data_IF_615203142617
#
_entry.id   IF_615203142617
#
_cell.length_a   1.000
_cell.length_b   1.000
_cell.length_c   1.000
_cell.angle_alpha   90.00
_cell.angle_beta   90.00
_cell.angle_gamma   90.00
#
_symmetry.space_group_name_H-M   'P 1'
#
loop_
_entity.id
_entity.type
_entity.pdbx_description
1 polymer ?
#
# COMPACT_ATOMS: atom_id res chain seq x y z
N UNK A 1 4.39 38.55 -6.25
CA UNK A 1 5.51 38.20 -5.36
C UNK A 1 5.32 38.23 -3.84
N UNK A 2 5.32 37.11 -3.70
CA UNK A 2 5.11 36.82 -1.96
C UNK A 2 4.67 35.20 -2.19
N UNK A 3 5.70 34.63 -2.34
CA UNK A 3 5.92 33.31 -1.95
C UNK A 3 5.82 33.39 -0.26
N UNK A 4 4.27 32.75 -0.01
CA UNK A 4 3.66 32.95 1.72
C UNK A 4 5.01 31.88 2.25
N UNK A 5 5.55 32.43 3.19
CA UNK A 5 6.59 31.82 4.45
C UNK A 5 5.97 30.38 4.80
N UNK A 6 4.77 30.49 4.59
CA UNK A 6 4.07 29.32 5.22
C UNK A 6 4.05 27.86 4.93
N UNK A 7 4.19 28.14 2.93
CA UNK A 7 4.12 26.95 2.02
C UNK A 7 5.75 26.48 2.74
N UNK A 8 6.82 26.92 2.78
CA UNK A 8 8.61 26.75 2.60
C UNK A 8 8.27 26.03 4.17
N UNK A 9 7.14 26.80 5.36
CA UNK A 9 7.44 26.07 6.79
C UNK A 9 6.45 24.64 6.65
N UNK A 10 5.37 24.87 5.71
CA UNK A 10 5.03 23.49 6.04
C UNK A 10 5.55 22.14 4.84
N UNK A 11 6.60 22.86 3.91
CA UNK A 11 6.95 21.52 3.29
C UNK A 11 8.48 21.34 4.02
N UNK A 12 8.97 21.83 5.00
CA UNK A 12 10.26 21.75 6.03
C UNK A 12 9.53 21.18 6.75
N UNK A 13 7.96 21.15 7.65
CA UNK A 13 7.67 20.23 8.78
C UNK A 13 7.03 19.08 7.49
N UNK A 14 6.89 18.98 6.72
CA UNK A 14 6.22 17.42 5.89
C UNK A 14 7.92 16.78 6.11
N UNK A 15 8.90 17.53 5.14
CA UNK A 15 10.32 16.76 5.21
C UNK A 15 10.77 16.77 6.32
N UNK A 16 11.18 17.08 7.25
CA UNK A 16 10.91 17.10 8.49
C UNK A 16 10.25 15.86 9.67
N UNK A 17 8.78 15.72 9.70
CA UNK A 17 7.83 14.89 10.09
C UNK A 17 8.08 13.71 9.40
N UNK A 18 8.28 13.63 7.61
CA UNK A 18 8.65 12.77 7.25
C UNK A 18 9.98 11.79 7.63
N UNK A 19 11.02 13.40 7.46
CA UNK A 19 12.60 12.53 8.24
C UNK A 19 12.35 12.00 9.57
N UNK A 20 11.72 12.28 10.22
CA UNK A 20 11.57 11.25 11.15
C UNK A 20 10.56 10.23 11.29
N UNK A 21 9.80 9.95 10.37
CA UNK A 21 8.75 9.02 10.16
C UNK A 21 9.77 8.03 9.48
N UNK A 22 10.90 8.15 8.52
CA UNK A 22 11.98 8.08 8.17
C UNK A 22 12.72 6.88 8.65
N UNK A 23 13.26 8.26 9.48
CA UNK A 23 14.69 7.52 11.12
C UNK A 23 14.07 6.78 11.61
N UNK A 24 12.65 6.67 11.80
CA UNK A 24 11.61 5.10 12.63
C UNK A 24 12.13 4.29 11.45
N UNK A 25 12.38 4.40 10.04
CA UNK A 25 12.59 3.46 9.38
C UNK A 25 13.90 2.61 9.65
N UNK A 26 14.06 1.51 10.50
CA UNK A 26 15.02 1.20 11.40
C UNK A 26 16.35 0.75 10.02
N UNK A 27 17.62 0.80 9.84
CA UNK A 27 18.22 0.64 9.02
C UNK A 27 18.74 -0.22 8.04
N UNK A 28 18.05 -0.24 6.55
CA UNK A 28 17.35 -1.64 5.33
C UNK A 28 18.84 -2.44 5.71
N UNK A 29 20.09 -1.80 5.50
CA UNK A 29 21.02 -2.71 5.22
C UNK A 29 22.74 -2.32 6.01
N UNK A 30 23.20 -3.08 6.57
CA UNK A 30 24.36 -3.10 7.02
C UNK A 30 25.46 -2.74 5.87
N UNK A 31 26.22 -1.77 6.07
CA UNK A 31 27.48 -0.48 5.25
C UNK A 31 28.33 -1.43 4.76
N UNK A 32 27.87 -2.68 3.42
CA UNK A 32 28.52 -3.18 2.47
C UNK A 32 27.47 -4.06 2.19
N UNK A 33 27.87 -3.71 0.55
CA UNK A 33 26.76 -4.73 -0.59
C UNK A 33 27.22 -6.34 -0.26
N UNK A 34 27.62 -6.85 0.41
CA UNK A 34 27.16 -8.02 0.43
C UNK A 34 25.91 -8.80 0.67
N UNK A 35 25.10 -8.83 -0.67
CA UNK A 35 24.07 -10.64 -0.36
C UNK A 35 23.97 -11.24 0.75
N UNK A 36 22.54 -11.04 1.50
CA UNK A 36 23.04 -12.24 2.62
C UNK A 36 23.32 -13.14 3.28
N UNK A 37 22.85 -13.96 1.40
CA UNK A 37 23.29 -14.63 1.22
C UNK A 37 24.96 -15.33 0.67
N UNK A 38 25.66 -14.34 0.32
CA UNK A 38 27.02 -14.42 -0.02
C UNK A 38 27.45 -13.87 1.18
N UNK A 39 27.25 -13.33 2.26
CA UNK A 39 27.56 -13.14 3.42
C UNK A 39 27.53 -14.49 4.21
N UNK A 40 26.40 -14.83 4.20
CA UNK A 40 26.21 -16.31 5.25
C UNK A 40 27.41 -17.48 4.39
N UNK A 41 27.66 -17.23 3.13
CA UNK A 41 28.91 -18.14 2.32
C UNK A 41 30.07 -17.86 2.90
N UNK A 42 30.21 -16.38 2.60
CA UNK A 42 31.93 -16.14 3.36
C UNK A 42 32.12 -16.42 4.98
N UNK A 43 30.80 -15.95 5.58
CA UNK A 43 30.95 -16.28 6.81
C UNK A 43 31.49 -18.33 7.03
N UNK A 44 30.94 -18.87 6.32
CA UNK A 44 30.74 -20.44 5.87
C UNK A 44 32.47 -20.68 5.68
N UNK A 45 32.69 -20.17 5.14
CA UNK A 45 34.05 -20.50 4.59
C UNK A 45 35.10 -19.88 5.20
N UNK A 46 35.09 -19.25 6.50
CA UNK A 46 35.74 -18.12 7.17
C UNK A 46 35.55 -19.89 8.81
N UNK A 47 34.41 -19.80 8.75
CA UNK A 47 33.99 -21.22 9.83
C UNK A 47 35.07 -22.35 9.26
N UNK A 48 34.73 -22.52 7.91
CA UNK A 48 35.70 -24.00 7.61
C UNK A 48 37.55 -24.14 7.70
N UNK A 49 37.69 -22.47 7.52
CA UNK A 49 39.57 -22.36 7.71
C UNK A 49 39.76 -22.21 8.82
N UNK A 50 38.83 -22.39 10.66
CA UNK A 50 39.64 -23.14 11.22
C UNK A 50 39.78 -24.11 11.75
N UNK A 51 41.48 -24.70 12.22
CA UNK A 51 41.33 -25.91 12.69
C UNK A 51 40.59 -26.66 13.11
N UNK A 52 39.94 -28.03 12.73
CA UNK A 52 39.04 -28.85 13.78
C UNK A 52 40.25 -29.97 14.32
N UNK A 53 40.79 -29.22 15.41
CA UNK A 53 41.45 -30.20 16.33
C UNK A 53 40.84 -30.50 17.26
N UNK A 54 39.63 -31.84 17.62
CA UNK A 54 39.47 -32.46 18.90
C UNK A 54 40.29 -32.85 19.83
N UNK A 55 40.73 -32.30 20.57
CA UNK A 55 41.27 -32.46 21.79
C UNK A 55 40.06 -32.12 23.09
N UNK A 56 39.99 -33.42 23.72
CA UNK A 56 38.91 -33.19 24.73
C UNK A 56 38.90 -31.99 25.97
N UNK A 57 38.63 -31.35 25.81
CA UNK A 57 38.71 -29.93 26.25
C UNK A 57 37.07 -29.28 26.93
N UNK A 58 37.29 -28.88 28.20
CA UNK A 58 36.22 -28.45 29.28
C UNK A 58 35.27 -27.71 28.11
N UNK A 59 33.72 -27.53 28.46
CA UNK A 59 32.59 -26.80 27.71
C UNK A 59 33.46 -25.14 27.31
N UNK A 60 33.64 -24.60 25.71
CA UNK A 60 34.09 -23.27 25.84
C UNK A 60 34.02 -22.61 26.80
N UNK A 61 34.97 -21.57 27.06
CA UNK A 61 34.81 -20.82 28.60
C UNK A 61 34.07 -19.99 27.19
N UNK A 62 33.23 -19.51 27.64
CA UNK A 62 32.43 -18.01 25.69
C UNK A 62 33.25 -17.24 26.54
N UNK A 63 33.92 -16.21 25.82
CA UNK A 63 33.97 -14.49 26.01
C UNK A 63 32.76 -14.03 26.09
N UNK A 64 32.32 -12.87 26.90
CA UNK A 64 30.93 -12.25 27.24
C UNK A 64 30.53 -11.91 25.83
N UNK A 65 31.39 -11.38 24.81
CA UNK A 65 30.79 -10.92 23.55
C UNK A 65 29.83 -12.11 22.81
N UNK A 66 30.58 -13.37 22.81
CA UNK A 66 29.96 -14.43 22.38
C UNK A 66 29.14 -14.80 22.73
N UNK A 67 28.50 -15.31 24.11
CA UNK A 67 27.91 -15.39 25.06
C UNK A 67 26.55 -14.00 24.76
N UNK A 68 26.56 -13.02 24.64
CA UNK A 68 25.93 -12.17 24.39
C UNK A 68 25.62 -12.10 22.75
N UNK A 69 26.06 -12.55 22.11
CA UNK A 69 25.49 -12.81 20.27
C UNK A 69 24.76 -14.25 20.25
N UNK A 70 25.18 -15.17 21.37
CA UNK A 70 24.68 -16.51 20.62
C UNK A 70 22.62 -16.07 21.82
N UNK A 71 22.71 -15.45 22.61
CA UNK A 71 21.62 -14.88 23.29
C UNK A 71 20.77 -14.33 22.44
N UNK A 72 21.25 -13.17 21.94
CA UNK A 72 20.56 -12.59 20.82
C UNK A 72 20.19 -13.39 19.37
N UNK A 73 20.78 -14.55 19.36
CA UNK A 73 20.77 -15.25 18.00
C UNK A 73 19.40 -15.78 18.44
N UNK A 74 19.80 -16.67 20.18
CA UNK A 74 17.82 -17.57 20.12
C UNK A 74 16.98 -16.84 20.29
N UNK A 75 16.50 -15.23 20.71
CA UNK A 75 15.85 -14.43 20.94
C UNK A 75 15.49 -13.83 19.67
N UNK A 76 16.22 -13.78 18.41
CA UNK A 76 15.53 -13.60 16.93
C UNK A 76 14.98 -15.25 16.44
N UNK A 77 15.44 -16.10 16.76
CA UNK A 77 14.94 -17.38 16.56
C UNK A 77 13.50 -17.58 16.95
N UNK A 78 13.36 -17.51 18.12
CA UNK A 78 11.82 -17.52 18.74
C UNK A 78 11.19 -16.26 18.51
N UNK A 79 11.91 -15.16 18.05
CA UNK A 79 11.09 -14.13 17.41
C UNK A 79 10.75 -14.82 16.30
N UNK A 80 11.23 -14.92 14.99
CA UNK A 80 10.74 -15.90 13.35
C UNK A 80 10.32 -16.75 13.88
N UNK A 81 10.03 -17.33 14.94
CA UNK A 81 8.78 -18.69 15.16
C UNK A 81 7.38 -18.50 15.69
N UNK A 82 7.40 -17.33 16.10
CA UNK A 82 6.20 -16.09 16.30
C UNK A 82 5.71 -15.72 15.15
N UNK A 83 6.25 -15.11 14.13
CA UNK A 83 5.81 -14.24 12.88
C UNK A 83 5.57 -15.44 12.50
N UNK A 84 6.21 -17.21 12.16
CA UNK A 84 6.07 -18.05 11.11
C UNK A 84 4.18 -18.54 11.66
N UNK A 85 3.89 -18.90 12.38
CA UNK A 85 2.50 -18.97 12.54
C UNK A 85 1.76 -18.31 12.06
N UNK A 86 2.20 -16.93 11.79
CA UNK A 86 1.06 -16.04 10.80
C UNK A 86 -0.03 -16.90 9.67
N UNK A 87 -1.35 -16.68 9.59
CA UNK A 87 -1.93 -17.00 8.88
C UNK A 87 -1.32 -16.40 7.25
N UNK A 88 -1.35 -15.29 7.12
CA UNK A 88 -0.62 -14.55 5.91
C UNK A 88 1.04 -14.72 5.20
N UNK A 89 1.70 -16.38 6.18
CA UNK A 89 2.50 -16.57 5.54
C UNK A 89 2.60 -18.24 5.31
N UNK A 90 1.20 -19.01 5.77
CA UNK A 90 0.91 -20.34 5.94
C UNK A 90 1.09 -20.78 4.64
N UNK A 91 0.03 -20.19 3.59
CA UNK A 91 -0.27 -20.45 2.67
C UNK A 91 -0.66 -18.94 1.77
N UNK A 92 0.58 -18.21 1.25
CA UNK A 92 0.74 -17.14 0.51
C UNK A 92 0.98 -18.04 -1.35
N UNK A 93 0.34 -17.35 -1.63
CA UNK A 93 0.54 -17.18 -3.40
C UNK A 93 2.01 -17.38 -3.56
N UNK A 94 2.30 -17.86 -4.76
CA UNK A 94 3.70 -18.48 -4.79
C UNK A 94 4.77 -16.95 -5.07
N UNK A 95 3.67 -16.30 -5.49
CA UNK A 95 4.36 -15.03 -5.95
C UNK A 95 4.76 -13.81 -5.28
N UNK A 96 3.93 -14.01 -3.53
CA UNK A 96 4.06 -13.37 -2.68
C UNK A 96 5.49 -12.89 -2.19
N UNK A 97 5.51 -11.60 -2.17
CA UNK A 97 7.14 -10.80 -2.09
C UNK A 97 7.41 -11.16 -0.24
N UNK A 98 6.41 -11.08 0.39
CA UNK A 98 6.15 -11.17 1.81
C UNK A 98 6.90 -12.40 2.19
N UNK A 99 5.96 -13.42 1.79
CA UNK A 99 6.59 -14.72 1.68
C UNK A 99 7.70 -15.17 1.33
N UNK A 100 8.22 -14.77 0.13
CA UNK A 100 9.46 -14.57 -0.06
C UNK A 100 10.55 -14.08 0.85
N UNK A 101 10.03 -12.96 1.19
CA UNK A 101 10.96 -12.10 1.66
C UNK A 101 11.39 -12.98 3.39
N UNK A 102 9.86 -13.43 3.70
CA UNK A 102 10.06 -14.71 5.38
C UNK A 102 11.28 -15.57 5.26
N UNK A 103 10.83 -16.37 3.83
CA UNK A 103 11.38 -17.83 3.57
C UNK A 103 13.01 -17.37 3.37
N UNK A 104 13.42 -16.00 2.73
CA UNK A 104 14.93 -15.74 2.81
C UNK A 104 15.48 -15.24 4.27
N UNK A 105 14.55 -14.82 5.17
CA UNK A 105 14.94 -14.46 6.72
C UNK A 105 14.94 -15.88 7.35
N UNK A 106 14.07 -17.05 7.00
CA UNK A 106 14.27 -18.44 7.78
C UNK A 106 15.91 -19.10 7.40
N UNK A 107 16.09 -18.81 6.27
CA UNK A 107 17.80 -19.34 5.38
C UNK A 107 18.44 -18.45 6.45
N UNK A 108 18.72 -17.29 6.56
CA UNK A 108 19.38 -16.44 7.50
C UNK A 108 19.49 -16.71 8.34
N UNK A 109 18.74 -17.09 9.35
CA UNK A 109 18.91 -17.64 11.06
C UNK A 109 18.76 -19.11 10.88
N UNK A 110 18.87 -19.71 9.91
CA UNK A 110 19.33 -21.03 9.66
C UNK A 110 20.91 -21.11 9.86
N UNK A 111 21.21 -20.30 9.16
CA UNK A 111 22.87 -19.64 8.84
C UNK A 111 23.40 -19.24 10.26
N UNK A 112 22.62 -18.68 10.59
CA UNK A 112 23.09 -17.77 12.07
C UNK A 112 23.17 -19.27 13.00
N UNK A 113 22.42 -20.29 13.00
CA UNK A 113 22.27 -21.05 14.04
C UNK A 113 23.51 -22.11 13.73
N UNK A 114 24.07 -22.25 12.49
CA UNK A 114 24.75 -23.48 12.07
C UNK A 114 26.15 -22.64 12.16
N UNK A 115 26.09 -21.37 11.93
CA UNK A 115 27.70 -20.53 12.61
C UNK A 115 28.07 -20.16 14.25
N UNK A 116 26.30 -20.68 14.78
CA UNK A 116 26.72 -20.21 16.29
C UNK A 116 27.03 -22.03 16.71
N UNK A 117 26.71 -23.06 16.11
CA UNK A 117 26.95 -24.31 16.38
C UNK A 117 28.33 -24.33 16.84
N UNK A 118 29.29 -23.71 15.15
CA UNK A 118 30.71 -24.15 15.33
C UNK A 118 31.42 -22.51 16.00
N UNK A 119 31.13 -22.34 16.98
CA UNK A 119 31.91 -21.64 17.55
C UNK A 119 33.37 -22.19 18.12
N UNK A 120 34.19 -21.54 18.52
CA UNK A 120 35.65 -22.40 18.51
C UNK A 120 36.06 -21.85 20.02
N UNK A 121 36.57 -22.60 20.39
CA UNK A 121 36.97 -22.86 21.88
C UNK A 121 37.64 -21.78 22.54
N UNK A 122 38.90 -21.31 21.40
CA UNK A 122 39.77 -20.01 21.60
C UNK A 122 38.85 -18.65 21.65
N UNK A 123 39.36 -17.78 22.42
CA UNK A 123 38.84 -16.56 22.68
C UNK A 123 39.02 -15.79 21.58
N UNK A 124 40.54 -15.63 21.24
CA UNK A 124 40.71 -15.09 19.87
C UNK A 124 39.93 -15.41 18.48
N UNK A 125 39.78 -16.38 18.32
CA UNK A 125 38.87 -17.04 17.16
C UNK A 125 37.45 -16.96 18.02
N UNK A 126 37.12 -16.57 18.64
CA UNK A 126 35.50 -16.12 19.09
C UNK A 126 35.41 -14.64 18.36
N UNK A 127 36.35 -14.20 18.82
CA UNK A 127 36.52 -12.59 18.74
C UNK A 127 36.02 -12.43 16.67
N UNK A 128 37.40 -13.07 16.27
CA UNK A 128 36.84 -12.77 14.92
C UNK A 128 35.76 -12.93 14.51
N UNK A 129 35.30 -14.41 14.82
CA UNK A 129 33.78 -14.75 14.39
C UNK A 129 32.54 -14.02 14.66
N UNK A 130 32.79 -13.83 15.94
CA UNK A 130 32.05 -12.13 16.39
C UNK A 130 31.49 -11.43 15.77
N UNK A 131 32.49 -10.63 14.92
CA UNK A 131 32.39 -9.44 13.85
C UNK A 131 31.14 -9.81 12.82
N UNK A 132 31.56 -11.12 11.93
CA UNK A 132 30.83 -11.76 11.04
C UNK A 132 29.16 -11.92 11.43
N UNK A 133 29.59 -12.64 12.62
CA UNK A 133 28.16 -12.85 13.27
C UNK A 133 26.99 -11.88 13.37
N UNK A 134 27.83 -10.55 14.37
CA UNK A 134 26.86 -9.54 15.03
C UNK A 134 26.33 -8.77 13.21
N UNK A 135 27.01 -8.81 12.53
CA UNK A 135 26.33 -8.84 11.33
C UNK A 135 25.25 -9.23 10.71
N UNK A 136 25.54 -10.51 10.58
CA UNK A 136 24.38 -11.32 10.13
C UNK A 136 23.16 -11.52 11.00
N UNK A 137 23.26 -11.37 12.69
CA UNK A 137 22.23 -10.97 14.00
C UNK A 137 21.75 -9.65 13.72
N UNK A 138 22.11 -8.65 12.82
CA UNK A 138 21.55 -7.21 12.72
C UNK A 138 20.98 -6.91 11.21
N UNK A 139 21.09 -7.74 10.33
CA UNK A 139 20.77 -8.38 9.04
C UNK A 139 19.03 -9.36 9.61
N UNK A 140 19.28 -9.96 10.29
CA UNK A 140 17.84 -10.66 10.64
C UNK A 140 17.06 -9.89 11.35
N UNK A 141 17.62 -9.70 12.57
CA UNK A 141 16.76 -8.21 13.45
C UNK A 141 16.19 -7.18 12.43
N UNK A 142 16.88 -6.87 11.33
CA UNK A 142 16.35 -5.94 10.35
C UNK A 142 15.11 -6.05 9.60
N UNK A 143 15.08 -7.25 8.96
CA UNK A 143 14.36 -8.19 8.60
C UNK A 143 13.52 -8.91 9.00
N UNK A 144 13.62 -9.13 10.40
CA UNK A 144 12.07 -9.36 10.76
C UNK A 144 11.13 -8.32 11.71
N UNK A 145 12.37 -6.62 11.82
CA UNK A 145 11.15 -5.60 12.03
C UNK A 145 10.03 -5.41 10.98
N UNK A 146 10.90 -5.35 9.92
CA UNK A 146 10.06 -5.18 8.39
C UNK A 146 9.05 -6.15 8.35
N UNK A 147 9.68 -7.51 8.30
CA UNK A 147 7.99 -8.64 8.39
C UNK A 147 7.26 -8.38 9.24
N UNK A 148 7.37 -7.82 10.50
CA UNK A 148 6.39 -7.66 11.59
C UNK A 148 5.65 -6.12 11.66
N UNK A 149 5.75 -5.56 10.82
CA UNK A 149 5.41 -4.07 10.35
C UNK A 149 4.65 -4.22 9.20
N UNK A 150 4.90 -4.97 7.90
CA UNK A 150 4.45 -5.85 6.87
C UNK A 150 3.05 -6.02 6.81
N UNK A 151 3.65 -7.23 8.26
CA UNK A 151 2.46 -8.28 8.76
C UNK A 151 1.10 -7.15 9.24
N UNK A 152 1.75 -6.60 10.15
CA UNK A 152 0.71 -5.73 10.78
C UNK A 152 -0.26 -4.49 9.93
N UNK A 153 0.14 -4.21 8.96
CA UNK A 153 -0.02 -3.34 8.15
C UNK A 153 -1.33 -4.22 7.59
N UNK A 154 -0.82 -5.61 6.61
CA UNK A 154 -1.91 -6.06 5.63
C UNK A 154 -3.11 -6.59 6.67
N UNK A 155 -2.81 -6.96 8.08
CA UNK A 155 -3.33 -7.63 9.03
C UNK A 155 -4.35 -6.54 8.99
N UNK A 156 -4.16 -5.08 9.49
CA UNK A 156 -5.03 -3.97 9.27
C UNK A 156 -5.74 -4.00 8.32
N UNK A 157 -5.36 -4.08 7.02
CA UNK A 157 -6.13 -3.96 5.52
C UNK A 157 -7.09 -4.80 5.78
N UNK A 158 -6.72 -5.97 6.11
CA UNK A 158 -7.68 -7.51 5.66
C UNK A 158 -8.74 -6.85 7.02
N UNK A 159 -8.49 -7.24 8.25
CA UNK A 159 -9.51 -6.68 9.23
C UNK A 159 -10.51 -5.02 9.05
N UNK A 160 -9.77 -4.39 8.16
CA UNK A 160 -10.85 -3.47 7.73
C UNK A 160 -11.97 -3.83 6.65
N UNK A 161 -11.34 -4.76 5.21
CA UNK A 161 -12.16 -5.47 4.40
C UNK A 161 -13.10 -6.45 5.18
N UNK A 162 -12.68 -7.24 5.92
CA UNK A 162 -13.53 -8.11 6.83
C UNK A 162 -14.48 -7.25 7.74
N UNK A 163 -14.29 -6.53 8.41
CA UNK A 163 -15.75 -5.35 8.98
C UNK A 163 -16.32 -4.82 8.15
N UNK A 164 -15.92 -4.25 6.79
CA UNK A 164 -16.92 -3.66 6.19
C UNK A 164 -17.63 -4.72 5.57
N UNK A 165 -17.27 -5.79 5.24
CA UNK A 165 -18.05 -7.02 4.23
C UNK A 165 -19.06 -7.35 5.45
N UNK A 166 -18.97 -7.52 6.85
CA UNK A 166 -20.17 -7.84 7.39
C UNK A 166 -20.83 -7.12 7.70
N UNK A 167 -20.82 -5.77 7.82
CA UNK A 167 -21.31 -4.68 8.48
C UNK A 167 -22.26 -4.10 6.85
N UNK A 168 -21.80 -4.17 5.35
CA UNK A 168 -22.37 -4.65 4.07
C UNK A 168 -23.76 -5.77 3.61
N UNK A 169 -23.06 -6.84 4.46
CA UNK A 169 -23.76 -8.07 4.71
C UNK A 169 -25.08 -8.03 5.55
N UNK A 170 -25.08 -7.39 6.66
CA UNK A 170 -25.86 -7.15 7.48
C UNK A 170 -26.89 -6.42 6.75
N UNK A 171 -26.54 -5.20 6.45
CA UNK A 171 -27.43 -4.20 5.45
C UNK A 171 -28.43 -4.87 4.88
N UNK A 172 -27.00 -5.90 3.58
CA UNK A 172 -28.17 -6.59 2.62
C UNK A 172 -29.16 -7.70 2.97
N UNK A 173 -28.85 -8.11 4.22
CA UNK A 173 -29.59 -9.13 4.79
C UNK A 173 -30.75 -8.30 5.33
N UNK A 174 -30.89 -7.36 5.60
CA UNK A 174 -32.41 -6.27 6.26
C UNK A 174 -32.20 -6.15 7.28
N UNK A 175 -30.92 -6.20 8.16
CA UNK A 175 -30.64 -6.38 9.52
C UNK A 175 -30.47 -4.45 9.35
N UNK A 176 -30.70 -3.83 10.80
CA UNK A 176 -30.17 -2.34 10.95
C UNK A 176 -29.03 -2.29 11.75
N UNK A 177 -27.99 -1.48 10.73
CA UNK A 177 -26.77 -1.26 11.22
C UNK A 177 -26.80 0.00 11.69
N UNK A 178 -25.74 0.70 12.46
CA UNK A 178 -25.57 1.83 13.01
C UNK A 178 -24.77 2.73 12.09
N UNK A 179 -25.19 3.78 11.27
CA UNK A 179 -24.05 5.40 10.98
C UNK A 179 -22.54 5.13 11.59
N UNK A 180 -22.87 5.13 12.76
CA UNK A 180 -21.88 5.34 13.23
C UNK A 180 -20.57 4.49 13.01
N UNK A 181 -20.82 3.26 12.90
CA UNK A 181 -19.55 2.46 12.11
C UNK A 181 -18.67 2.40 10.89
N UNK A 182 -19.31 3.11 10.38
CA UNK A 182 -19.17 3.63 8.72
C UNK A 182 -18.59 5.26 9.31
N UNK A 183 -19.23 5.93 9.80
CA UNK A 183 -18.55 7.55 9.97
C UNK A 183 -17.03 7.09 10.94
N UNK A 184 -16.98 6.37 11.40
CA UNK A 184 -15.74 5.79 12.98
C UNK A 184 -14.86 5.65 11.46
N UNK A 185 -15.20 4.89 10.59
CA UNK A 185 -14.21 4.14 9.73
C UNK A 185 -13.19 5.03 8.62
N UNK A 186 -14.73 6.18 8.18
CA UNK A 186 -14.64 7.47 7.78
C UNK A 186 -13.64 8.37 8.29
N UNK A 187 -13.59 8.25 9.49
CA UNK A 187 -12.71 9.31 10.35
C UNK A 187 -11.47 8.75 10.20
N UNK A 188 -10.87 7.51 10.37
CA UNK A 188 -9.73 6.88 10.45
C UNK A 188 -8.94 6.72 9.26
N UNK A 189 -9.97 6.71 7.82
CA UNK A 189 -9.25 6.97 6.40
C UNK A 189 -8.95 8.36 6.03
N UNK A 190 -9.78 9.44 7.03
CA UNK A 190 -9.42 10.64 6.61
C UNK A 190 -8.43 11.39 7.28
N UNK A 191 -8.19 10.63 8.75
CA UNK A 191 -6.98 11.06 9.53
C UNK A 191 -5.77 10.59 8.76
N UNK A 192 -5.69 8.89 8.26
CA UNK A 192 -4.73 8.40 7.64
C UNK A 192 -4.32 9.10 6.17
N UNK A 193 -5.24 9.89 5.65
CA UNK A 193 -5.34 11.19 4.68
C UNK A 193 -4.36 12.22 5.08
N UNK A 194 -5.04 12.94 6.05
CA UNK A 194 -4.14 14.00 6.48
C UNK A 194 -2.89 13.54 6.99
N UNK A 195 -2.48 12.55 7.54
CA UNK A 195 -1.19 12.43 7.71
C UNK A 195 0.09 11.89 6.86
N UNK A 196 -0.54 12.20 6.10
CA UNK A 196 0.11 11.56 4.39
C UNK A 196 0.55 10.74 3.80
N UNK A 197 -0.42 9.56 4.73
CA UNK A 197 -0.04 8.37 4.09
C UNK A 197 -0.75 7.65 2.93
N UNK A 198 0.56 6.95 2.63
CA UNK A 198 0.18 6.51 0.62
C UNK A 198 -1.29 5.71 0.95
N UNK A 199 -1.59 5.81 -0.18
CA UNK A 199 -2.74 5.25 -1.11
C UNK A 199 -2.74 3.28 -1.09
N UNK A 200 -3.34 2.52 -0.44
CA UNK A 200 -3.18 1.44 -0.67
C UNK A 200 -4.21 0.40 -1.07
N UNK A 201 -4.44 0.43 -2.78
CA UNK A 201 -4.91 -0.12 -3.43
C UNK A 201 -5.73 -1.47 -3.50
N UNK A 202 -6.40 -2.07 -2.48
CA UNK A 202 -7.01 -3.52 -1.84
C UNK A 202 -7.87 -3.73 -2.90
N UNK A 203 -7.28 -5.69 -3.30
CA UNK A 203 -7.75 -6.42 -4.89
C UNK A 203 -8.18 -7.42 -4.04
N UNK A 204 -9.42 -7.83 -3.97
CA UNK A 204 -10.27 -9.29 -3.46
C UNK A 204 -10.50 -9.73 -4.32
N UNK A 205 -10.36 -11.13 -4.66
CA UNK A 205 -11.04 -12.38 -5.73
C UNK A 205 -12.57 -12.46 -5.43
N UNK A 206 -13.60 -12.23 -5.70
CA UNK A 206 -14.82 -12.80 -5.13
C UNK A 206 -15.34 -13.86 -5.84
N UNK A 207 -14.30 -14.93 -6.43
CA UNK A 207 -14.52 -16.21 -6.76
C UNK A 207 -13.87 -16.89 -5.28
N UNK A 208 -12.69 -16.51 -4.66
CA UNK A 208 -12.37 -17.20 -3.50
C UNK A 208 -12.17 -16.59 -2.31
N UNK A 209 -12.80 -15.14 -1.97
CA UNK A 209 -12.66 -14.43 -1.07
C UNK A 209 -14.37 -13.95 -0.63
N UNK A 210 -15.07 -13.85 -1.65
CA UNK A 210 -16.53 -14.01 -1.74
C UNK A 210 -16.69 -12.34 -2.12
N UNK A 211 -17.87 -12.22 -3.07
CA UNK A 211 -18.63 -10.68 -3.20
C UNK A 211 -18.17 -9.76 -2.26
N UNK A 212 -18.94 -10.41 -0.94
CA UNK A 212 -18.95 -9.24 0.01
C UNK A 212 -17.60 -8.38 0.24
N UNK A 213 -16.86 -9.31 0.36
CA UNK A 213 -15.40 -8.90 0.52
C UNK A 213 -14.69 -7.91 -0.34
N UNK A 214 -15.54 -8.50 -1.85
CA UNK A 214 -14.96 -7.80 -3.06
C UNK A 214 -15.57 -6.13 -3.37
N UNK A 215 -16.38 -6.30 -2.42
CA UNK A 215 -17.14 -4.89 -2.51
C UNK A 215 -16.55 -4.08 -1.25
N UNK A 216 -16.69 -4.35 -0.44
CA UNK A 216 -15.83 -3.94 0.79
C UNK A 216 -14.41 -3.04 0.48
N UNK A 217 -13.46 -4.23 -0.15
CA UNK A 217 -12.33 -3.84 -0.87
C UNK A 217 -12.42 -2.24 -1.98
N UNK A 218 -13.57 -2.43 -2.61
CA UNK A 218 -13.50 -1.21 -3.34
C UNK A 218 -14.10 -0.29 -3.15
N UNK A 219 -14.61 -0.60 -2.05
CA UNK A 219 -15.64 0.76 -1.36
C UNK A 219 -14.36 1.43 -0.29
N UNK A 220 -13.42 0.42 0.30
CA UNK A 220 -12.34 1.34 0.64
C UNK A 220 -11.14 2.44 0.16
N UNK A 221 -10.99 1.73 -1.28
CA UNK A 221 -10.38 2.98 -2.30
C UNK A 221 -11.66 3.55 -2.43
N UNK A 222 -12.26 3.70 -2.91
CA UNK A 222 -13.38 4.72 -2.71
C UNK A 222 -12.84 5.92 -2.01
N UNK A 223 -13.12 5.00 -0.98
CA UNK A 223 -13.11 6.35 0.65
C UNK A 223 -11.71 6.66 0.43
N UNK A 224 -10.66 6.52 0.13
CA UNK A 224 -9.03 6.87 0.48
C UNK A 224 -8.90 7.71 -0.67
N UNK A 225 -9.70 7.43 -1.87
CA UNK A 225 -8.92 8.71 -2.71
C UNK A 225 -10.18 9.81 -2.24
N UNK A 226 -11.44 10.10 -2.08
CA UNK A 226 -12.30 10.74 -2.01
C UNK A 226 -12.18 11.63 -0.54
N UNK A 227 -11.49 10.87 0.62
CA UNK A 227 -10.85 11.15 1.69
C UNK A 227 -9.31 12.57 1.51
N UNK A 228 -8.90 12.38 -0.14
CA UNK A 228 -7.93 13.24 -0.56
C UNK A 228 -8.18 14.73 -0.87
N UNK A 229 -9.65 14.37 -1.84
CA UNK A 229 -10.54 15.12 -2.70
C UNK A 229 -11.23 16.02 -1.68
N UNK A 230 -11.94 15.63 -1.04
CA UNK A 230 -12.87 16.61 -0.25
C UNK A 230 -12.39 17.56 0.52
N UNK A 231 -11.35 17.59 0.93
CA UNK A 231 -10.56 18.80 1.60
C UNK A 231 -10.48 19.97 0.42
N UNK A 232 -10.82 19.66 -0.13
CA UNK A 232 -10.09 20.53 -1.56
C UNK A 232 -11.68 21.18 -1.96
N UNK A 233 -12.76 20.97 -1.59
CA UNK A 233 -14.03 21.35 -1.94
C UNK A 233 -14.73 22.36 -1.08
N UNK A 234 -15.40 22.99 -1.23
CA UNK A 234 -15.72 24.50 -0.48
C UNK A 234 -16.90 24.26 0.41
N UNK A 235 -17.78 22.86 0.33
CA UNK A 235 -19.12 22.19 0.49
C UNK A 235 -18.48 21.37 1.11
N UNK A 236 -17.81 20.67 1.35
CA UNK A 236 -17.72 19.12 1.41
C UNK A 236 -16.52 19.37 2.83
N UNK A 237 -15.40 20.18 2.58
CA UNK A 237 -14.26 20.04 3.41
C UNK A 237 -14.99 20.52 5.07
N UNK A 238 -16.08 21.24 5.12
CA UNK A 238 -16.39 21.10 6.24
C UNK A 238 -16.97 20.29 6.98
N UNK A 239 -17.55 19.29 5.87
CA UNK A 239 -18.32 17.87 6.71
C UNK A 239 -17.42 16.83 6.00
N UNK A 240 -16.23 16.52 5.86
CA UNK A 240 -15.82 15.82 5.48
C UNK A 240 -16.14 13.98 5.72
N UNK A 241 -16.42 13.28 6.67
CA UNK A 241 -16.97 12.25 6.84
C UNK A 241 -18.32 11.31 6.16
N UNK A 242 -19.13 12.50 6.02
CA UNK A 242 -20.39 12.22 5.83
C UNK A 242 -20.16 11.82 4.01
N UNK A 243 -19.46 12.39 3.14
CA UNK A 243 -18.50 12.24 1.41
C UNK A 243 -18.27 10.47 2.00
N UNK A 244 -17.47 10.28 3.07
CA UNK A 244 -16.02 9.36 2.74
C UNK A 244 -16.90 7.82 3.58
N UNK A 245 -18.04 8.35 4.16
CA UNK A 245 -19.18 7.22 4.74
C UNK A 245 -19.49 7.03 3.32
N UNK A 246 -20.36 7.93 2.70
CA UNK A 246 -21.49 7.25 1.88
C UNK A 246 -20.52 6.41 0.94
N UNK A 247 -18.73 6.76 0.27
CA UNK A 247 -17.58 5.60 -0.51
C UNK A 247 -18.11 4.46 0.33
N UNK A 248 -17.94 4.01 1.53
CA UNK A 248 -18.37 3.18 2.25
C UNK A 248 -19.45 2.04 1.92
N UNK A 249 -20.65 2.40 1.44
CA UNK A 249 -21.70 1.65 1.21
C UNK A 249 -22.34 1.82 -0.18
N UNK A 250 -21.46 2.61 -1.32
CA UNK A 250 -22.65 2.95 -2.38
C UNK A 250 -22.61 1.66 -3.32
N UNK A 251 -21.89 0.50 -2.90
CA UNK A 251 -22.13 -0.93 -3.86
C UNK A 251 -22.34 -1.73 -2.80
N UNK A 252 -23.28 -1.46 -1.89
CA UNK A 252 -23.53 -2.61 -1.09
C UNK A 252 -24.71 -3.40 -1.89
N UNK A 253 -25.26 -2.99 -3.08
CA UNK A 253 -26.14 -3.94 -3.84
C UNK A 253 -25.54 -4.78 -4.76
N UNK A 254 -24.27 -4.76 -4.84
CA UNK A 254 -23.59 -5.94 -5.52
C UNK A 254 -23.59 -7.08 -4.66
N UNK A 255 -23.73 -7.12 -3.72
CA UNK A 255 -24.34 -8.18 -3.02
C UNK A 255 -24.82 -9.22 -3.85
N UNK A 256 -25.90 -8.64 -4.35
CA UNK A 256 -27.21 -9.30 -5.20
C UNK A 256 -26.30 -10.20 -6.62
N UNK A 257 -25.55 -10.04 -6.77
CA UNK A 257 -25.04 -10.59 -8.38
C UNK A 257 -23.99 -11.69 -7.62
N UNK A 258 -23.79 -12.39 -8.65
CA UNK A 258 -22.69 -13.91 -8.28
C UNK A 258 -21.29 -12.99 -8.69
N UNK A 259 -20.44 -14.24 -8.02
CA UNK A 259 -19.01 -14.23 -8.08
C UNK A 259 -18.61 -14.15 -9.81
N UNK A 260 -18.96 -15.36 -10.57
CA UNK A 260 -18.90 -15.65 -12.15
C UNK A 260 -19.12 -14.25 -12.70
N UNK A 261 -20.19 -13.57 -12.47
CA UNK A 261 -20.64 -12.68 -13.17
C UNK A 261 -19.96 -11.61 -13.32
N UNK A 262 -19.17 -11.47 -11.75
CA UNK A 262 -18.32 -10.14 -11.58
C UNK A 262 -17.08 -10.45 -12.07
N UNK A 263 -16.60 -11.73 -11.82
CA UNK A 263 -15.47 -12.21 -12.46
C UNK A 263 -14.68 -12.68 -14.24
N UNK A 264 -16.53 -12.29 -14.74
CA UNK A 264 -16.47 -12.64 -16.46
C UNK A 264 -16.04 -11.61 -17.19
N UNK A 265 -14.54 -12.97 -17.57
CA UNK A 265 -13.30 -12.21 -18.52
C UNK A 265 -14.24 -11.87 -20.28
N UNK A 266 -15.11 -12.24 -20.36
CA UNK A 266 -16.07 -11.92 -21.43
C UNK A 266 -16.63 -10.59 -21.71
N UNK A 267 -17.01 -10.11 -23.20
CA UNK A 267 -18.03 -9.17 -23.18
C UNK A 267 -18.99 -9.32 -22.54
N UNK A 268 -19.60 -8.97 -21.45
CA UNK A 268 -21.28 -8.65 -20.82
C UNK A 268 -22.07 -8.69 -21.89
N UNK A 269 -23.13 -9.54 -21.50
CA UNK A 269 -24.43 -9.15 -22.52
C UNK A 269 -25.13 -8.08 -22.12
N UNK A 270 -26.05 -7.58 -22.67
CA UNK A 270 -26.96 -6.52 -22.66
C UNK A 270 -27.49 -6.69 -20.67
N UNK A 271 -28.12 -8.18 -20.94
CA UNK A 271 -29.13 -8.54 -19.88
C UNK A 271 -27.89 -8.37 -18.19
N UNK A 272 -26.93 -9.69 -18.39
CA UNK A 272 -25.77 -8.85 -17.75
C UNK A 272 -25.12 -7.59 -17.26
N UNK A 273 -24.99 -6.66 -18.45
CA UNK A 273 -24.85 -5.64 -17.98
C UNK A 273 -26.07 -4.53 -17.30
N UNK A 274 -27.49 -4.75 -17.89
CA UNK A 274 -28.55 -4.11 -17.21
C UNK A 274 -28.64 -4.97 -15.10
N UNK A 275 -27.80 -6.10 -15.19
CA UNK A 275 -28.20 -6.79 -13.36
C UNK A 275 -26.82 -5.77 -13.04
N UNK A 276 -25.69 -5.90 -13.62
CA UNK A 276 -24.57 -4.98 -12.80
C UNK A 276 -25.18 -3.50 -12.67
N UNK A 277 -25.79 -3.26 -13.66
CA UNK A 277 -26.00 -1.32 -13.27
C UNK A 277 -27.13 -1.20 -12.16
N UNK A 278 -27.95 -2.20 -12.43
CA UNK A 278 -28.92 -2.49 -11.18
C UNK A 278 -28.94 -2.22 -9.53
N UNK A 279 -27.44 -2.27 -9.28
CA UNK A 279 -26.66 -1.91 -8.08
C UNK A 279 -27.26 -0.56 -7.73
N UNK A 280 -26.76 0.21 -8.54
CA UNK A 280 -26.82 1.33 -7.51
C UNK A 280 -28.35 1.92 -7.21
N UNK A 281 -29.23 1.74 -7.87
CA UNK A 281 -30.68 1.94 -7.01
C UNK A 281 -31.06 0.81 -6.11
N UNK A 282 -30.30 -0.66 -6.04
CA UNK A 282 -30.25 -1.75 -5.40
C UNK A 282 -29.70 -1.08 -3.75
N UNK A 283 -28.69 -0.24 -3.61
CA UNK A 283 -28.37 -0.24 -2.85
C UNK A 283 -28.91 0.91 -2.10
N UNK A 284 -29.29 1.78 -3.09
CA UNK A 284 -30.09 3.81 -2.28
C UNK A 284 -31.57 2.38 -1.69
N UNK A 285 -31.73 1.48 -2.33
CA UNK A 285 -33.23 1.33 -1.33
C UNK A 285 -32.88 0.07 -0.58
N UNK A 286 -31.83 -0.51 -0.42
CA UNK A 286 -31.49 -1.25 1.20
C UNK A 286 -30.99 -0.07 2.17
N UNK A 287 -29.94 0.82 1.71
CA UNK A 287 -29.87 2.02 2.42
C UNK A 287 -30.86 2.68 3.40
N UNK A 288 -32.54 2.76 2.44
CA UNK A 288 -33.02 3.65 2.93
C UNK A 288 -34.30 2.88 3.72
N UNK A 289 -33.60 1.48 3.53
CA UNK A 289 -34.66 0.47 4.60
C UNK A 289 -34.25 0.48 6.05
N UNK A 290 -32.47 0.39 5.89
CA UNK A 290 -31.75 0.17 6.67
C UNK A 290 -31.56 0.90 7.94
N UNK A 291 -30.95 2.38 7.41
CA UNK A 291 -30.07 3.12 7.39
C UNK A 291 -30.90 4.63 7.03
N UNK A 292 -32.60 4.76 8.10
CA UNK A 292 -33.53 5.72 7.41
C UNK A 292 -32.75 7.43 8.07
N UNK A 293 -31.90 6.99 9.02
CA UNK A 293 -31.25 8.61 9.12
C UNK A 293 -29.98 9.26 8.13
N UNK A 294 -29.92 8.10 6.87
CA UNK A 294 -28.72 8.38 5.84
C UNK A 294 -29.35 8.29 4.49
N UNK A 295 -30.97 9.01 4.61
CA UNK A 295 -31.98 9.28 3.43
C UNK A 295 -30.94 10.01 2.50
N UNK A 296 -30.28 11.08 2.95
CA UNK A 296 -29.31 12.04 2.01
C UNK A 296 -28.29 10.98 1.57
N UNK A 297 -27.19 10.03 1.90
CA UNK A 297 -26.80 9.54 1.18
C UNK A 297 -26.90 8.77 0.57
N UNK A 298 -28.35 7.94 0.67
CA UNK A 298 -29.17 6.99 -0.36
C UNK A 298 -29.44 7.55 -1.68
N UNK A 299 -29.77 9.00 -1.62
CA UNK A 299 -29.55 9.70 -3.09
C UNK A 299 -28.34 9.72 -3.70
N UNK A 300 -27.20 9.82 -3.04
CA UNK A 300 -25.49 9.76 -3.61
C UNK A 300 -25.34 8.57 -4.33
N UNK A 301 -25.70 7.39 -3.19
CA UNK A 301 -25.29 6.70 -3.71
C UNK A 301 -26.38 6.05 -4.86
N UNK A 302 -26.88 6.65 -5.22
CA UNK A 302 -28.13 6.42 -6.07
C UNK A 302 -27.13 6.74 -8.05
N UNK A 303 -27.11 7.55 -7.48
CA UNK A 303 -26.24 8.31 -8.39
C UNK A 303 -25.03 8.50 -8.91
N UNK A 304 -24.27 7.90 -8.30
CA UNK A 304 -22.59 7.85 -8.40
C UNK A 304 -22.28 6.80 -9.69
N UNK A 305 -23.03 6.88 -10.34
CA UNK A 305 -23.17 6.34 -12.19
C UNK A 305 -23.69 7.20 -12.98
N UNK A 306 -23.75 8.17 -12.44
CA UNK A 306 -24.40 9.01 -13.71
C UNK A 306 -23.53 9.87 -14.32
N UNK A 307 -23.63 10.18 -15.28
CA UNK A 307 -22.61 10.84 -16.22
C UNK A 307 -22.70 12.32 -16.62
N UNK A 308 -22.20 13.03 -16.77
CA UNK A 308 -22.94 15.08 -16.93
C UNK A 308 -23.81 14.69 -18.00
N UNK A 309 -22.89 14.17 -19.44
CA UNK A 309 -23.63 14.32 -20.75
C UNK A 309 -24.75 13.45 -20.72
N UNK A 310 -25.56 12.66 -19.45
CA UNK A 310 -26.65 12.18 -19.42
C UNK A 310 -26.27 10.42 -19.90
N UNK A 311 -25.52 9.84 -20.45
CA UNK A 311 -25.14 8.35 -20.36
C UNK A 311 -24.93 7.08 -19.91
N UNK A 312 -24.93 8.00 -18.45
CA UNK A 312 -24.92 7.14 -17.02
C UNK A 312 -26.40 6.69 -16.83
N UNK A 313 -26.09 6.02 -15.42
CA UNK A 313 -27.20 5.48 -15.19
C UNK A 313 -27.33 5.23 -13.69
N UNK A 314 -28.80 5.15 -12.68
CA UNK A 314 -29.67 4.49 -13.55
C UNK A 314 -30.67 5.25 -14.04
N UNK A 315 -31.13 6.50 -13.70
CA UNK A 315 -31.92 7.30 -14.38
C UNK A 315 -31.48 8.48 -15.34
N UNK A 316 -29.89 8.14 -15.85
CA UNK A 316 -29.79 9.05 -16.81
C UNK A 316 -29.61 10.53 -16.71
N UNK A 317 -29.05 11.33 -15.82
CA UNK A 317 -29.37 12.84 -15.05
C UNK A 317 -28.54 13.53 -15.86
N UNK A 318 -28.34 14.58 -15.64
CA UNK A 318 -27.40 15.24 -16.80
C UNK A 318 -27.26 16.65 -16.02
N UNK A 319 -25.77 16.83 -15.86
CA UNK A 319 -25.51 18.04 -15.07
C UNK A 319 -25.64 18.43 -13.83
N UNK A 320 -26.39 19.44 -13.51
CA UNK A 320 -26.99 20.20 -12.61
C UNK A 320 -28.46 19.12 -11.49
N UNK A 321 -29.00 18.27 -12.63
CA UNK A 321 -29.79 16.87 -11.73
C UNK A 321 -28.78 15.73 -11.06
N UNK A 322 -27.56 15.66 -11.29
CA UNK A 322 -26.86 14.88 -10.49
C UNK A 322 -26.13 15.80 -8.95
N UNK A 323 -26.45 15.03 -8.05
CA UNK A 323 -26.37 15.60 -6.89
C UNK A 323 -24.46 16.46 -6.97
N UNK A 324 -24.59 17.10 -6.79
CA UNK A 324 -23.12 17.34 -6.69
C UNK A 324 -21.65 16.43 -5.88
N UNK A 325 -22.21 16.19 -4.84
CA UNK A 325 -21.19 15.08 -4.09
C UNK A 325 -21.29 13.96 -4.89
N UNK A 326 -22.63 13.20 -5.71
CA UNK A 326 -22.30 12.14 -6.36
C UNK A 326 -21.36 12.17 -7.68
N UNK A 327 -21.38 13.78 -8.08
CA UNK A 327 -20.07 13.66 -8.89
C UNK A 327 -18.66 14.07 -8.79
N UNK A 328 -18.74 14.12 -7.54
CA UNK A 328 -17.18 13.90 -6.47
C UNK A 328 -17.12 12.26 -6.58
N UNK A 329 -17.79 11.91 -6.00
CA UNK A 329 -18.24 10.29 -5.84
C UNK A 329 -17.73 9.51 -7.14
N UNK A 330 -18.46 9.96 -8.58
CA UNK A 330 -18.24 9.25 -9.73
C UNK A 330 -16.46 9.52 -9.82
N UNK A 331 -16.17 10.89 -9.38
CA UNK A 331 -14.77 10.80 -9.78
C UNK A 331 -13.79 9.82 -9.13
N UNK A 332 -14.14 10.26 -7.93
CA UNK A 332 -13.44 9.34 -7.08
C UNK A 332 -13.06 7.67 -7.17
N UNK A 333 -14.90 6.82 -7.21
CA UNK A 333 -15.31 5.82 -8.18
C UNK A 333 -14.22 5.05 -9.52
N UNK A 334 -14.04 6.18 -10.13
CA UNK A 334 -13.43 5.90 -11.84
C UNK A 334 -12.05 5.96 -11.46
N UNK A 335 -11.34 6.62 -10.85
CA UNK A 335 -10.11 6.84 -10.16
C UNK A 335 -9.74 5.30 -9.72
N UNK A 336 -10.25 4.97 -8.64
CA UNK A 336 -10.25 3.83 -7.93
C UNK A 336 -10.43 2.79 -8.60
N UNK A 337 -11.47 2.50 -9.31
CA UNK A 337 -11.75 1.63 -10.55
C UNK A 337 -10.59 0.84 -11.91
N UNK A 338 -9.35 2.38 -11.85
CA UNK A 338 -8.34 2.16 -13.03
C UNK A 338 -7.53 1.43 -12.11
N UNK A 339 -7.46 1.94 -10.87
CA UNK A 339 -6.12 1.80 -10.33
C UNK A 339 -6.18 -0.03 -9.83
N UNK A 340 -7.06 -0.61 -9.74
CA UNK A 340 -7.15 -1.93 -9.50
C UNK A 340 -7.15 -2.71 -10.89
N UNK A 341 -6.96 -4.11 -10.63
CA UNK A 341 -6.97 -4.89 -11.60
C UNK A 341 -8.55 -5.69 -11.82
N UNK A 342 -9.15 -6.07 -13.18
CA UNK A 342 -10.19 -6.07 -13.55
C UNK A 342 -10.03 -7.53 -14.57
N UNK A 343 -10.96 -8.21 -14.56
CA UNK A 343 -10.67 -9.98 -15.59
C UNK A 343 -10.30 -9.34 -16.82
N UNK A 344 -11.20 -8.32 -17.23
CA UNK A 344 -10.65 -7.46 -18.57
C UNK A 344 -9.35 -6.97 -18.91
N UNK A 345 -8.94 -6.32 -17.52
CA UNK A 345 -7.64 -5.23 -17.81
C UNK A 345 -7.15 -4.67 -16.59
N UNK A 346 -5.97 -4.56 -16.52
CA UNK A 346 -4.31 -4.52 -15.79
C UNK A 346 -4.80 -3.47 -14.94
N UNK A 347 -4.65 -3.44 -14.26
CA UNK A 347 -4.53 -2.03 -12.90
C UNK A 347 -3.66 -1.45 -13.97
N UNK A 348 -4.23 0.57 -13.63
CA UNK A 348 -3.34 1.49 -14.55
C UNK A 348 -2.33 1.93 -13.74
N UNK A 349 -1.55 2.90 -13.76
CA UNK A 349 -0.63 3.40 -13.23
C UNK A 349 -1.30 4.77 -12.59
N UNK A 350 -0.58 5.36 -11.43
CA UNK A 350 -1.56 6.86 -11.03
C UNK A 350 -1.52 7.81 -12.12
N UNK A 351 -0.56 8.15 -12.73
CA UNK A 351 -0.66 9.21 -13.24
C UNK A 351 -1.60 8.71 -15.27
N UNK A 352 -1.47 7.33 -15.55
CA UNK A 352 -2.46 6.80 -16.68
C UNK A 352 -3.80 7.12 -16.28
N UNK A 353 -4.06 6.70 -14.57
CA UNK A 353 -5.36 6.70 -14.47
C UNK A 353 -5.73 8.04 -14.18
N UNK A 354 -5.21 9.14 -13.64
CA UNK A 354 -5.80 10.43 -14.06
C UNK A 354 -5.76 10.48 -14.98
N UNK A 355 -4.88 10.77 -15.96
CA UNK A 355 -5.19 10.64 -17.56
C UNK A 355 -6.09 10.75 -17.95
N UNK A 356 -7.17 9.08 -17.78
CA UNK A 356 -8.04 8.64 -18.25
C UNK A 356 -9.28 9.49 -17.73
N UNK A 357 -9.20 9.99 -15.90
CA UNK A 357 -10.31 10.31 -15.86
C UNK A 357 -10.42 12.05 -16.31
N UNK A 358 -9.50 12.70 -16.71
CA UNK A 358 -9.10 13.91 -17.45
C UNK A 358 -10.24 13.96 -18.35
N UNK A 359 -9.63 12.93 -19.32
CA UNK A 359 -9.81 12.80 -20.91
C UNK A 359 -11.51 12.06 -20.63
N UNK A 360 -12.13 11.86 -19.34
CA UNK A 360 -13.42 11.73 -19.54
C UNK A 360 -14.06 12.57 -19.15
N UNK A 361 -13.54 13.80 -18.00
CA UNK A 361 -13.92 14.82 -17.90
C UNK A 361 -14.02 15.81 -19.19
N UNK A 362 -13.05 15.62 -20.26
CA UNK A 362 -13.43 16.22 -21.56
C UNK A 362 -14.38 16.05 -22.04
N UNK A 363 -14.95 14.90 -22.16
CA UNK A 363 -15.68 13.96 -22.99
C UNK A 363 -16.75 14.61 -22.48
N UNK A 364 -17.29 15.49 -21.62
CA UNK A 364 -18.35 15.49 -20.70
C UNK A 364 -19.02 14.89 -20.50
N UNK A 365 -18.08 13.34 -19.79
CA UNK A 365 -18.84 12.42 -18.76
C UNK A 365 -18.51 12.23 -17.38
N UNK A 366 -17.91 13.30 -16.90
CA UNK A 366 -17.12 13.36 -15.34
C UNK A 366 -17.38 15.01 -15.21
N UNK A 367 -17.60 15.66 -14.23
CA UNK A 367 -17.14 17.12 -13.47
C UNK A 367 -16.08 16.98 -13.49
N UNK A 368 -15.90 18.62 -14.38
CA UNK A 368 -14.25 18.81 -14.47
C UNK A 368 -13.72 19.52 -13.50
N UNK A 369 -14.69 20.55 -12.47
CA UNK A 369 -14.26 20.83 -11.45
C UNK A 369 -13.49 20.28 -10.41
N UNK A 370 -14.62 18.91 -10.50
CA UNK A 370 -14.10 17.62 -9.62
C UNK A 370 -12.79 16.93 -9.82
N UNK A 371 -12.57 16.56 -10.79
CA UNK A 371 -12.01 15.90 -11.78
C UNK A 371 -10.84 16.80 -11.55
N UNK A 372 -10.54 18.37 -11.46
CA UNK A 372 -8.93 19.05 -10.84
C UNK A 372 -8.98 18.71 -9.72
N UNK A 373 -9.64 18.24 -8.84
CA UNK A 373 -9.26 17.93 -7.19
C UNK A 373 -7.97 17.23 -7.23
N UNK A 374 -8.31 15.77 -8.33
CA UNK A 374 -7.71 14.89 -8.44
C UNK A 374 -5.59 15.39 -8.51
N UNK A 375 -5.83 16.44 -9.05
CA UNK A 375 -4.38 16.92 -9.15
C UNK A 375 -3.78 17.11 -7.65
N UNK A 376 -4.50 17.16 -6.76
CA UNK A 376 -3.73 16.73 -5.55
C UNK A 376 -3.37 16.16 -4.63
N UNK A 377 -4.13 14.87 -5.57
CA UNK A 377 -3.29 13.41 -5.32
C UNK A 377 -1.78 13.37 -6.06
N UNK A 378 -1.37 14.49 -6.73
CA UNK A 378 -0.21 14.43 -7.81
C UNK A 378 0.00 13.17 -8.74
N UNK A 379 0.42 13.25 -9.77
CA UNK A 379 0.57 12.78 -10.98
C UNK A 379 1.52 11.17 -10.51
N UNK A 380 1.95 11.29 -9.44
CA UNK A 380 2.96 10.21 -8.94
C UNK A 380 2.72 10.66 -7.03
N UNK A 381 1.84 10.37 -6.41
CA UNK A 381 1.15 9.93 -5.12
C UNK A 381 2.03 9.65 -4.67
N UNK A 382 2.37 9.83 -3.08
CA UNK A 382 3.25 9.32 -2.27
C UNK A 382 2.94 7.78 -2.28
N UNK A 383 3.88 7.10 -2.03
CA UNK A 383 4.32 5.69 -2.07
C UNK A 383 4.47 5.11 -3.67
N UNK A 384 4.80 5.76 -4.16
CA UNK A 384 4.45 5.46 -5.80
C UNK A 384 6.02 4.64 -6.34
N UNK A 385 5.87 3.58 -6.72
CA UNK A 385 7.42 3.41 -6.90
C UNK A 385 7.72 3.60 -7.90
N UNK A 386 8.68 3.96 -8.78
CA UNK A 386 9.27 5.08 -9.76
C UNK A 386 10.98 4.51 -10.76
N UNK A 387 10.94 4.58 -11.83
CA UNK A 387 11.92 4.38 -12.67
C UNK A 387 12.28 5.72 -13.07
N UNK A 388 13.38 6.58 -12.90
CA UNK A 388 14.25 7.14 -13.57
C UNK A 388 14.96 6.88 -14.82
N UNK A 389 15.22 7.97 -15.57
CA UNK A 389 15.75 8.55 -16.83
C UNK A 389 17.05 7.40 -16.91
N UNK A 390 17.75 7.11 -15.89
CA UNK A 390 18.84 6.23 -15.54
C UNK A 390 19.18 5.20 -15.05
N UNK A 391 17.63 4.63 -15.04
CA UNK A 391 17.49 3.70 -14.28
C UNK A 391 17.52 2.61 -13.13
N UNK A 392 17.33 3.69 -12.09
CA UNK A 392 17.61 4.30 -10.59
C UNK A 392 15.86 3.98 -10.31
N UNK A 393 16.01 3.16 -9.54
CA UNK A 393 14.48 2.79 -9.17
C UNK A 393 14.50 3.33 -7.71
N UNK A 394 13.03 3.72 -6.92
CA UNK A 394 13.02 4.65 -6.02
C UNK A 394 11.29 4.34 -5.60
N UNK A 395 10.97 5.44 -4.44
CA UNK A 395 9.82 5.61 -3.63
C UNK A 395 9.30 6.83 -3.86
N UNK A 396 8.16 7.51 -4.56
CA UNK A 396 8.00 8.59 -3.87
C UNK A 396 7.54 8.85 -2.13
N UNK A 397 8.16 10.20 -1.79
CA UNK A 397 7.86 10.09 -0.15
C UNK A 397 7.57 11.88 -0.17
N UNK A 398 6.94 12.32 -1.15
CA UNK A 398 6.60 14.14 -0.98
C UNK A 398 6.39 14.09 -1.89
N UNK A 399 4.99 14.86 -2.27
CA UNK A 399 4.99 15.62 -3.51
C UNK A 399 5.16 16.89 -3.41
N UNK A 400 5.49 18.40 -4.61
CA UNK A 400 4.96 19.39 -4.48
C UNK A 400 3.70 19.92 -4.72
N UNK A 401 2.29 20.11 -4.10
CA UNK A 401 1.13 20.25 -4.76
C UNK A 401 1.17 21.75 -4.70
N UNK A 402 1.42 21.93 -6.44
CA UNK A 402 1.06 23.23 -6.91
C UNK A 402 0.23 23.51 -7.87
N UNK A 403 -1.65 24.10 -7.74
CA UNK A 403 -2.09 24.46 -9.16
C UNK A 403 -1.43 24.92 -9.95
N UNK A 404 -0.59 26.56 -9.73
CA UNK A 404 0.22 27.26 -10.76
C UNK A 404 1.71 26.34 -11.15
N UNK A 405 2.07 25.31 -10.99
CA UNK A 405 3.22 25.30 -11.03
C UNK A 405 2.96 23.60 -11.25
N UNK A 406 2.08 23.30 -12.56
CA UNK A 406 2.01 21.85 -12.72
C UNK A 406 2.98 20.61 -13.14
N UNK A 407 4.22 21.75 -13.28
CA UNK A 407 5.57 20.99 -13.74
C UNK A 407 6.10 20.69 -12.15
N UNK A 408 6.12 21.56 -11.16
CA UNK A 408 6.98 20.72 -9.93
C UNK A 408 5.79 19.80 -9.39
N UNK A 409 4.45 19.84 -9.59
CA UNK A 409 3.68 18.95 -8.62
C UNK A 409 3.90 17.55 -10.08
N UNK A 410 4.63 16.94 -11.30
CA UNK A 410 5.04 15.99 -11.69
C UNK A 410 6.54 15.89 -11.52
N UNK A 411 7.08 16.19 -10.54
CA UNK A 411 8.57 16.53 -9.99
C UNK A 411 8.80 16.10 -7.84
N UNK A 412 8.21 15.20 -7.93
CA UNK A 412 8.18 14.66 -6.32
C UNK A 412 9.82 14.15 -5.54
N UNK A 413 9.34 14.74 -4.73
CA UNK A 413 11.06 14.02 -3.84
C UNK A 413 10.76 12.43 -3.47
N UNK A 414 12.28 12.14 -4.10
CA UNK A 414 11.72 10.20 -4.57
C UNK A 414 12.93 10.07 -3.24
N UNK A 415 12.78 8.86 -2.56
CA UNK A 415 13.88 7.97 -2.26
C UNK A 415 14.04 7.03 -2.73
N UNK A 416 15.27 7.28 -3.67
CA UNK A 416 16.21 5.92 -4.51
C UNK A 416 16.35 4.61 -4.04
N UNK A 417 16.14 4.07 -4.33
CA UNK A 417 16.14 2.41 -3.84
C UNK A 417 17.44 1.38 -4.23
N UNK A 418 17.75 1.99 -5.52
CA UNK A 418 18.93 1.26 -6.35
C UNK A 418 19.54 2.23 -7.08
N UNK A 419 21.19 1.88 -7.25
CA UNK A 419 21.93 2.80 -7.89
C UNK A 419 22.07 2.72 -9.82
N UNK A 420 22.61 2.84 -10.48
CA UNK A 420 22.19 3.27 -12.00
C UNK A 420 22.47 1.72 -12.18
N UNK A 421 23.46 0.76 -11.75
CA UNK A 421 23.56 -0.54 -11.93
C UNK A 421 22.25 -1.45 -11.56
N UNK A 422 21.62 -0.82 -10.91
CA UNK A 422 20.53 -1.87 -10.07
C UNK A 422 20.81 -2.12 -9.10
N UNK A 423 21.49 -2.34 -8.49
CA UNK A 423 21.91 -2.51 -7.42
C UNK A 423 21.27 -1.84 -6.13
N UNK A 424 20.30 -2.93 -5.08
CA UNK A 424 19.90 -1.88 -4.30
C UNK A 424 21.08 -1.30 -3.11
N UNK A 425 20.40 -0.15 -2.99
CA UNK A 425 21.42 0.85 -2.17
C UNK A 425 21.30 0.48 -0.47
N UNK A 426 22.55 0.30 0.12
CA UNK A 426 22.55 0.03 1.44
C UNK A 426 21.55 1.05 2.48
N UNK A 427 21.42 1.88 1.93
CA UNK A 427 20.56 3.62 2.38
C UNK A 427 19.98 4.01 1.46
N UNK A 428 18.55 4.04 1.57
CA UNK A 428 18.11 5.24 0.17
C UNK A 428 18.52 6.96 0.67
N UNK A 429 18.44 7.29 -0.75
CA UNK A 429 19.17 8.29 -1.26
C UNK A 429 18.05 9.46 -1.38
N UNK A 430 17.69 10.42 -1.02
CA UNK A 430 16.67 11.70 -1.13
C UNK A 430 17.15 12.37 -2.59
N UNK A 431 16.18 12.44 -3.24
CA UNK A 431 16.61 13.34 -4.20
C UNK A 431 15.31 14.15 -4.87
N UNK A 432 15.55 15.31 -4.26
CA UNK A 432 13.90 16.28 -5.08
C UNK A 432 13.95 16.47 -6.02
N UNK A 433 13.14 15.96 -7.38
CA UNK A 433 13.17 16.07 -8.70
C UNK A 433 12.89 17.38 -8.75
N UNK A 434 11.94 18.05 -7.57
CA UNK A 434 12.31 19.81 -8.38
C UNK A 434 13.51 20.32 -8.51
N UNK A 435 14.12 20.46 -7.81
CA UNK A 435 15.02 21.05 -7.29
C UNK A 435 16.72 20.84 -8.65
N UNK A 436 16.32 19.55 -9.33
CA UNK A 436 16.99 18.96 -10.42
C UNK A 436 17.33 19.37 -11.81
N UNK A 437 18.07 19.13 -12.54
CA UNK A 437 17.59 18.97 -13.95
C UNK A 437 18.05 18.13 -14.15
N UNK A 438 18.52 16.81 -13.36
CA UNK A 438 18.73 15.57 -14.15
C UNK A 438 18.01 14.51 -13.46
N UNK A 439 17.40 13.82 -14.19
CA UNK A 439 16.60 12.61 -14.25
C UNK A 439 15.14 12.84 -13.81
N UNK A 440 14.29 12.65 -14.86
CA UNK A 440 12.85 12.49 -15.13
C UNK A 440 12.42 10.89 -14.85
N UNK A 441 11.22 11.10 -13.95
CA UNK A 441 10.08 10.12 -13.93
C UNK A 441 10.25 9.15 -15.66
N UNK A 442 10.14 8.08 -15.37
CA UNK A 442 10.09 7.17 -16.82
C UNK A 442 8.53 6.82 -17.13
N UNK A 443 8.51 6.33 -15.76
CA UNK A 443 6.65 5.60 -15.61
C UNK A 443 6.87 5.18 -13.93
N UNK A 444 5.88 5.03 -13.51
CA UNK A 444 5.38 4.21 -12.14
C UNK A 444 6.27 2.49 -13.01
N UNK A 445 6.48 1.74 -11.65
CA UNK A 445 6.61 0.00 -11.49
C UNK A 445 5.71 -0.51 -11.52
N UNK A 446 4.93 -1.47 -12.13
CA UNK A 446 3.80 -2.20 -12.08
C UNK A 446 4.50 -3.43 -10.80
N UNK A 447 3.28 -3.74 -10.28
CA UNK A 447 3.29 -4.57 -9.08
C UNK A 447 4.00 -5.95 -9.55
N UNK A 448 4.03 -6.37 -10.52
CA UNK A 448 5.21 -7.37 -10.72
C UNK A 448 6.21 -6.81 -11.32
N UNK A 449 6.76 -6.36 -11.54
CA UNK A 449 8.29 -5.68 -11.59
C UNK A 449 8.60 -5.48 -10.10
N UNK A 450 7.70 -4.67 -9.37
CA UNK A 450 8.60 -4.59 -8.06
C UNK A 450 8.74 -6.06 -7.54
N UNK A 451 7.97 -6.74 -7.47
CA UNK A 451 7.74 -8.33 -6.82
C UNK A 451 9.08 -8.08 -7.50
N UNK A 452 9.64 -8.50 -8.63
CA UNK A 452 10.95 -9.26 -9.16
C UNK A 452 11.63 -8.23 -8.84
N UNK A 453 12.19 -7.13 -8.74
CA UNK A 453 13.04 -6.19 -8.47
C UNK A 453 13.56 -6.05 -6.99
N UNK A 454 12.08 -5.71 -6.55
CA UNK A 454 12.69 -5.26 -4.64
C UNK A 454 11.99 -5.98 -4.15
N UNK A 455 11.55 -7.00 -4.18
CA UNK A 455 10.59 -8.22 -3.31
C UNK A 455 11.61 -8.72 -2.33
N UNK A 456 12.75 -9.15 -2.57
CA UNK A 456 13.65 -9.46 -1.63
C UNK A 456 14.38 -8.54 -0.54
N UNK A 457 13.66 -7.40 -0.77
CA UNK A 457 14.11 -6.18 0.14
C UNK A 457 13.52 -4.98 0.60
N UNK A 458 12.67 -5.45 0.33
CA UNK A 458 11.44 -4.40 -0.01
C UNK A 458 10.18 -4.93 -0.37
N UNK A 459 9.70 -5.88 0.61
CA UNK A 459 8.16 -6.77 0.63
C UNK A 459 6.97 -5.90 0.72
N UNK A 460 6.82 -4.98 1.16
CA UNK A 460 5.96 -3.82 1.78
C UNK A 460 5.17 -3.13 0.19
N UNK A 461 6.81 -2.84 -0.18
CA UNK A 461 6.39 -2.03 -2.02
C UNK A 461 6.15 -2.81 -2.78
N UNK A 462 5.74 -3.89 -2.88
CA UNK A 462 5.63 -5.21 -3.63
C UNK A 462 3.94 -5.55 -3.23
N UNK A 463 3.64 -4.92 -1.92
CA UNK A 463 2.12 -5.32 -1.91
C UNK A 463 0.99 -5.23 -2.64
#
# INVERSE_FOLDING_TARGET
MGWGMSDTRQLLARISSFRAKLEGVPRLLPAEADRPQQLAQSLQQLADTVPQTVAEAEPPRLTARAFRLLTEARELIDHQKKLTGDALLVNPAETDPLAKFHRGTVGLTDSALKLAQLFPAAAEAQLRMCDGFEHLLQVIRHRLSVLEHSLAVRRADAARVDQLSKWLTAMHLGNAVRAEGFLNLAEVILDEARQGGHMRFLSVDPLTDGVAKFVAAHAINVAQVLARLVPHDFEWAMKPTMPVAAALMMDVGMLDLSADLLTKAAPLTDGEKRMIESHARRSADILRAVLPEAGTMADLVVAHHERIDGTGYPNGFRADTIPSLARLLAVADVYAALRVDRPHRVALEPRAAMTEVMLMAEEGKLDRDFTEYMLHLSFHPIGTVIELTDGRIGIVVSTHNSRTNLRASMRPVVALLTNTMGDVLPRPEFLDLAATEVGSIVRALPAAERREKLGEWYPDLCS
#
